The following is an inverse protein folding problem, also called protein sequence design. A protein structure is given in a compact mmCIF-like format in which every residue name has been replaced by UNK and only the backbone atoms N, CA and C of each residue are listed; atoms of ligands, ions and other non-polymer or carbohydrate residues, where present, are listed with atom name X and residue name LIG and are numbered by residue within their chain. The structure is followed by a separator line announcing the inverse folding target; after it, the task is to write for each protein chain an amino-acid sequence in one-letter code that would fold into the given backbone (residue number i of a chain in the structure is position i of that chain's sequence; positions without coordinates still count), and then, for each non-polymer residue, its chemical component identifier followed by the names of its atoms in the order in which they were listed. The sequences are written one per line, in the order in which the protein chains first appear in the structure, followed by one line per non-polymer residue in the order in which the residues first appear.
data_IF_248998610883
#
_entry.id   IF_248998610883
#
_cell.length_a   1.000
_cell.length_b   1.000
_cell.length_c   1.000
_cell.angle_alpha   90.00
_cell.angle_beta   90.00
_cell.angle_gamma   90.00
#
_symmetry.space_group_name_H-M   'P 1'
#
loop_
_entity.id
_entity.type
_entity.pdbx_description
1 polymer ?
#
# COMPACT_ATOMS: atom_id res chain seq x y z
N UNK A 1 -2.28 1.47 -5.75
CA UNK A 1 -3.05 0.97 -4.98
C UNK A 1 -4.24 1.49 -4.38
N UNK A 2 -3.82 2.71 -3.07
CA UNK A 2 -4.86 3.07 -2.92
C UNK A 2 -6.00 3.86 -3.49
N UNK A 3 -6.35 4.23 -4.65
CA UNK A 3 -7.76 4.27 -5.46
C UNK A 3 -8.41 3.72 -5.93
N UNK A 4 -7.79 2.25 -5.94
CA UNK A 4 -8.69 0.85 -6.03
C UNK A 4 -8.87 0.15 -4.90
N UNK A 5 -8.61 0.79 -4.04
CA UNK A 5 -9.37 -0.17 -2.45
C UNK A 5 -10.37 0.31 -2.24
N UNK A 6 -11.40 -0.07 -1.97
CA UNK A 6 -12.58 0.37 -1.39
C UNK A 6 -12.21 0.64 0.40
N UNK A 7 -12.02 2.00 0.41
CA UNK A 7 -11.82 2.71 2.09
C UNK A 7 -13.43 2.29 3.30
N UNK A 8 -13.05 1.85 3.97
CA UNK A 8 -14.33 1.19 5.46
C UNK A 8 -14.37 2.95 5.68
N UNK A 9 -15.66 2.92 5.77
CA UNK A 9 -16.29 4.46 6.21
C UNK A 9 -15.86 5.32 5.17
N UNK A 10 -15.72 5.44 4.44
CA UNK A 10 -15.32 6.86 3.66
C UNK A 10 -13.64 7.12 4.74
N UNK A 11 -13.27 6.52 4.69
CA UNK A 11 -11.97 7.58 5.56
C UNK A 11 -10.70 7.25 4.19
N UNK A 12 -10.46 8.30 4.30
CA UNK A 12 -9.04 8.73 3.52
C UNK A 12 -7.64 7.94 4.27
N UNK A 13 -7.42 6.53 4.00
CA UNK A 13 -6.05 5.79 4.37
C UNK A 13 -4.78 7.03 4.54
N UNK A 14 -4.93 7.52 3.70
CA UNK A 14 -2.99 8.62 3.89
C UNK A 14 -3.57 9.74 5.13
N UNK A 15 -4.82 10.03 5.07
CA UNK A 15 -5.40 11.34 6.23
C UNK A 15 -4.93 10.61 7.52
N UNK A 16 -6.05 9.54 7.80
CA UNK A 16 -6.19 8.70 8.70
C UNK A 16 -4.22 8.10 9.30
N UNK A 17 -4.10 8.16 8.37
CA UNK A 17 -1.86 7.82 9.79
C UNK A 17 -1.06 9.53 9.32
N UNK A 18 -1.33 10.17 9.11
CA UNK A 18 -0.98 11.54 9.52
C UNK A 18 -0.88 11.75 11.16
N UNK A 19 0.07 11.98 11.40
CA UNK A 19 -0.12 12.38 13.15
C UNK A 19 -0.66 13.41 13.34
N UNK A 20 -1.54 13.59 14.64
CA UNK A 20 -2.17 14.78 15.25
C UNK A 20 -1.30 15.55 15.78
N UNK A 21 -1.37 16.74 15.03
CA UNK A 21 -0.80 18.27 15.38
C UNK A 21 0.53 18.71 14.33
N UNK A 22 0.58 17.65 13.59
CA UNK A 22 1.42 17.60 12.09
C UNK A 22 0.56 19.07 11.11
N UNK A 23 1.17 20.12 10.75
CA UNK A 23 0.48 20.96 9.97
C UNK A 23 1.53 20.94 8.88
N UNK A 24 1.28 20.29 7.67
CA UNK A 24 2.55 20.16 6.66
C UNK A 24 2.91 21.98 6.33
N UNK A 25 4.08 22.28 6.91
CA UNK A 25 4.56 23.44 6.24
C UNK A 25 5.76 23.29 5.09
N UNK A 26 4.82 24.21 3.82
CA UNK A 26 5.22 23.17 2.53
C UNK A 26 4.80 23.10 1.68
N UNK A 27 5.16 23.19 0.28
CA UNK A 27 4.71 22.57 -0.63
C UNK A 27 4.64 20.80 -0.55
N UNK A 28 4.22 20.04 -0.59
CA UNK A 28 4.35 18.78 -0.87
C UNK A 28 5.03 18.51 -1.56
N UNK A 29 5.88 18.72 -2.33
CA UNK A 29 7.06 18.12 -3.47
C UNK A 29 8.15 16.92 -2.59
N UNK A 30 8.20 16.60 -1.53
CA UNK A 30 9.52 16.17 -0.85
C UNK A 30 9.02 15.31 0.42
N UNK A 31 8.03 15.94 1.49
CA UNK A 31 7.59 14.82 2.28
C UNK A 31 7.28 13.26 2.17
N UNK A 32 8.27 12.97 1.70
CA UNK A 32 7.80 11.35 1.54
C UNK A 32 8.00 10.74 2.94
N UNK A 33 6.68 10.08 3.06
CA UNK A 33 6.85 9.11 4.57
C UNK A 33 7.67 8.05 4.18
N UNK A 34 8.45 8.28 5.36
CA UNK A 34 9.51 6.71 5.54
C UNK A 34 9.01 5.74 5.83
N UNK A 35 7.56 5.67 6.22
CA UNK A 35 6.74 4.27 6.59
C UNK A 35 5.80 3.49 5.65
N UNK A 36 5.41 3.00 5.32
CA UNK A 36 4.82 2.27 4.48
C UNK A 36 3.45 1.60 5.40
N UNK A 37 2.26 1.77 5.25
CA UNK A 37 1.66 0.85 5.36
C UNK A 37 1.23 -0.51 5.30
N UNK A 38 1.43 -1.41 6.04
CA UNK A 38 1.66 -2.81 5.66
C UNK A 38 -0.16 -3.24 5.76
N UNK A 39 -0.76 -2.71 6.28
CA UNK A 39 -1.86 -3.21 6.06
C UNK A 39 -2.87 -2.79 4.98
N UNK A 40 -2.39 -1.90 4.44
CA UNK A 40 -3.04 -1.46 2.94
C UNK A 40 -2.18 -2.46 2.14
N UNK A 41 -0.65 -2.07 2.50
CA UNK A 41 -0.79 -3.15 1.52
C UNK A 41 -1.20 -5.03 0.92
N UNK A 42 -1.49 -5.21 2.13
CA UNK A 42 -2.11 -6.39 2.52
C UNK A 42 -3.53 -6.56 1.61
N UNK A 43 -4.29 -5.50 1.83
CA UNK A 43 -4.97 -5.28 0.76
C UNK A 43 -5.14 -5.70 -0.71
N UNK A 44 -3.95 -5.17 -1.20
CA UNK A 44 -3.87 -5.98 -3.04
C UNK A 44 -4.41 -7.26 -3.06
N UNK A 45 -4.64 -7.99 -2.09
CA UNK A 45 -5.35 -9.83 -2.65
C UNK A 45 -6.65 -9.47 -2.65
N UNK A 46 -7.36 -8.09 -2.39
CA UNK A 46 -8.33 -8.26 -2.67
C UNK A 46 -9.02 -7.25 -3.58
N UNK A 47 -7.86 -7.00 -4.69
CA UNK A 47 -8.34 -6.59 -5.76
C UNK A 47 -8.89 -7.60 -7.04
N UNK A 48 -9.30 -7.03 -7.95
CA UNK A 48 -9.78 -8.00 -9.41
C UNK A 48 -8.49 -8.29 -9.98
N UNK A 49 -8.42 -9.51 -10.58
CA UNK A 49 -7.01 -9.56 -11.40
C UNK A 49 -6.61 -8.67 -12.35
N UNK A 50 -7.27 -8.37 -13.12
CA UNK A 50 -7.40 -7.22 -14.26
C UNK A 50 -6.40 -6.29 -13.47
N UNK A 51 -6.81 -5.72 -11.97
CA UNK A 51 -6.12 -4.60 -11.40
C UNK A 51 -5.12 -4.77 -10.71
N UNK A 52 -4.54 -6.10 -10.12
CA UNK A 52 -3.26 -6.48 -9.98
C UNK A 52 -2.41 -6.42 -11.13
N UNK A 53 -2.92 -6.79 -12.27
CA UNK A 53 -1.72 -7.01 -13.34
C UNK A 53 -1.36 -5.43 -13.56
N UNK A 54 -2.57 -4.39 -13.28
CA UNK A 54 -1.97 -3.16 -13.97
C UNK A 54 -1.51 -2.71 -13.32
N UNK A 55 -2.02 -2.82 -11.47
CA UNK A 55 -0.70 -2.19 -10.39
C UNK A 55 1.17 -3.04 -10.57
N UNK A 56 1.28 -4.55 -11.03
CA UNK A 56 2.20 -4.90 -11.32
C UNK A 56 3.27 -4.03 -12.77
N UNK A 57 2.66 -3.58 -13.79
CA UNK A 57 3.12 -3.31 -14.89
C UNK A 57 3.35 -1.86 -14.49
N UNK A 58 2.82 -1.12 -13.95
CA UNK A 58 2.69 0.08 -13.35
C UNK A 58 4.12 0.76 -12.26
N UNK A 59 4.07 -0.79 -11.18
CA UNK A 59 5.31 -1.36 -10.20
C UNK A 59 6.66 -1.41 -11.35
N UNK A 60 6.95 -1.50 -12.20
CA UNK A 60 8.28 -2.40 -13.27
C UNK A 60 8.19 -3.65 -12.61
N UNK A 61 7.39 -4.41 -11.89
CA UNK A 61 7.31 -6.46 -12.15
C UNK A 61 6.90 -6.69 -13.47
N UNK A 62 7.78 -7.66 -13.42
CA UNK A 62 7.76 -8.41 -15.60
C UNK A 62 6.09 -9.35 -15.06
N UNK A 63 5.68 -9.72 -13.65
CA UNK A 63 4.46 -10.29 -13.81
C UNK A 63 3.49 -10.05 -12.11
N UNK A 64 2.16 -10.35 -12.37
CA UNK A 64 1.32 -10.76 -10.36
C UNK A 64 2.20 -11.33 -9.98
N UNK A 65 2.73 -12.14 -10.45
CA UNK A 65 3.45 -13.63 -9.54
C UNK A 65 4.81 -12.99 -8.69
N UNK A 66 5.33 -12.28 -9.25
CA UNK A 66 6.80 -11.26 -9.02
C UNK A 66 6.09 -10.45 -8.01
N UNK A 67 5.35 -9.35 -7.80
CA UNK A 67 4.71 -8.72 -7.53
C UNK A 67 4.05 -9.54 -5.74
N UNK A 68 3.62 -10.61 -6.18
CA UNK A 68 3.17 -11.32 -4.91
C UNK A 68 4.30 -12.03 -4.05
N UNK A 69 4.98 -12.34 -5.00
CA UNK A 69 5.73 -13.12 -4.12
C UNK A 69 6.74 -11.94 -3.20
N UNK A 70 7.22 -10.64 -3.93
CA UNK A 70 8.05 -9.74 -3.14
C UNK A 70 6.69 -9.65 -2.03
N UNK A 71 5.34 -8.98 -2.34
CA UNK A 71 4.35 -8.99 -0.97
C UNK A 71 4.29 -9.58 0.00
N UNK A 72 3.89 -11.11 -0.17
CA UNK A 72 4.92 -12.43 0.54
C UNK A 72 6.20 -12.45 1.68
N UNK A 73 6.96 -11.82 0.80
CA UNK A 73 8.39 -11.47 1.48
C UNK A 73 8.32 -10.52 2.54
N UNK A 74 7.81 -9.13 2.78
CA UNK A 74 7.69 -7.90 2.97
C UNK A 74 6.45 -7.79 4.16
N UNK A 75 5.92 -8.54 3.46
CA UNK A 75 4.24 -9.16 4.97
C UNK A 75 4.34 -10.02 5.72
N UNK A 76 5.85 -10.83 5.39
CA UNK A 76 5.95 -11.65 6.44
C UNK A 76 4.39 -12.93 6.27
N UNK A 77 4.02 -13.00 5.28
CA UNK A 77 3.06 -14.32 5.34
C UNK A 77 3.78 -15.77 4.98
N UNK A 78 4.88 -15.62 4.98
CA UNK A 78 5.91 -16.95 5.28
C UNK A 78 5.88 -17.51 6.58
N UNK A 79 4.88 -16.75 7.70
CA UNK A 79 4.75 -17.37 8.75
C UNK A 79 5.46 -17.29 10.18
N UNK A 80 6.35 -15.98 9.89
CA UNK A 80 7.32 -16.15 10.72
C UNK A 80 7.11 -14.12 12.02
N UNK A 81 6.20 -13.41 11.13
CA UNK A 81 6.26 -12.23 11.47
C UNK A 81 4.96 -11.97 13.06
N UNK A 82 4.94 -11.81 13.40
CA UNK A 82 4.04 -11.39 15.02
C UNK A 82 3.87 -10.04 14.81
N UNK A 83 2.74 -9.62 13.85
CA UNK A 83 2.26 -8.24 14.33
C UNK A 83 0.75 -8.49 15.00
#
# INVERSE_FOLDING_TARGET
LLPALTPYGGLNAKAYRLPSGMRPVGVEAAAGRTIVDGAVLARWAELGAAKRAEIAGKGGYDGVAELRDELEGVLGWSGLAYF
#
